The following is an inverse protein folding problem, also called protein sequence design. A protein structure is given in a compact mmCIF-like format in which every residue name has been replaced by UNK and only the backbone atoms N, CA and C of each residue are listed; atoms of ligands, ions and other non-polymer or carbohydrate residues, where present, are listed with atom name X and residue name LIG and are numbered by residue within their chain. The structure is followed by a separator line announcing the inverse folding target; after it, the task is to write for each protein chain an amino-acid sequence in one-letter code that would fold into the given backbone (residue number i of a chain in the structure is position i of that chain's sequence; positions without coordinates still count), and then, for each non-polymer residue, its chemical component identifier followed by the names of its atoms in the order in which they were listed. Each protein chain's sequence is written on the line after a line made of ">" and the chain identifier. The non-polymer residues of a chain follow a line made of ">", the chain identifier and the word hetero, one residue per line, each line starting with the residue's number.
data_IF_158632990993
#
_entry.id   IF_158632990993
#
_cell.length_a   1.000
_cell.length_b   1.000
_cell.length_c   1.000
_cell.angle_alpha   90.00
_cell.angle_beta   90.00
_cell.angle_gamma   90.00
#
_symmetry.space_group_name_H-M   'P 1'
#
loop_
_entity.id
_entity.type
_entity.pdbx_description
1 polymer ?
#
# COMPACT_ATOMS: atom_id res chain seq x y z
N UNK A 1 57.35 -17.36 37.27
CA UNK A 1 56.95 -18.45 35.94
C UNK A 1 55.90 -17.74 36.11
N UNK A 2 55.82 -17.77 34.49
CA UNK A 2 54.27 -17.82 33.42
C UNK A 2 52.88 -17.48 34.11
N UNK A 3 52.61 -16.50 33.26
CA UNK A 3 51.44 -15.49 32.84
C UNK A 3 49.75 -16.70 32.82
N UNK A 4 49.25 -15.87 33.21
CA UNK A 4 48.12 -15.37 32.01
C UNK A 4 46.88 -14.27 32.36
N UNK A 5 47.74 -13.40 31.30
CA UNK A 5 46.71 -12.72 30.76
C UNK A 5 45.60 -13.22 29.81
N UNK A 6 44.15 -12.87 30.05
CA UNK A 6 43.55 -12.89 28.92
C UNK A 6 42.73 -11.77 29.25
N UNK A 7 43.15 -10.67 28.72
CA UNK A 7 42.15 -9.75 28.46
C UNK A 7 41.59 -9.63 26.65
N UNK A 8 40.36 -9.87 27.32
CA UNK A 8 39.51 -9.70 25.85
C UNK A 8 39.89 -8.54 25.12
N UNK A 9 40.04 -8.83 23.90
CA UNK A 9 40.36 -8.19 22.61
C UNK A 9 38.80 -7.79 22.02
N UNK A 10 38.06 -7.28 22.55
CA UNK A 10 36.61 -6.31 21.64
C UNK A 10 37.06 -5.44 21.07
N UNK A 11 37.39 -6.00 19.81
CA UNK A 11 37.76 -5.21 18.52
C UNK A 11 36.42 -3.87 18.31
N UNK A 12 37.81 -2.61 18.66
CA UNK A 12 37.34 -1.66 18.00
C UNK A 12 37.01 -1.82 16.60
N UNK A 13 35.82 -2.23 15.62
CA UNK A 13 35.54 -1.88 14.20
C UNK A 13 35.34 -0.68 14.22
N UNK A 14 35.76 -0.06 13.54
CA UNK A 14 35.66 1.21 13.01
C UNK A 14 34.23 1.58 12.83
N UNK A 15 33.93 2.79 12.94
CA UNK A 15 32.07 3.18 13.04
C UNK A 15 31.71 3.58 11.99
N UNK A 16 32.56 3.47 10.40
CA UNK A 16 31.93 3.49 9.20
C UNK A 16 32.02 2.11 8.36
N UNK A 17 32.50 0.65 8.97
CA UNK A 17 32.30 -0.42 8.93
C UNK A 17 30.97 -0.97 9.16
N UNK A 18 30.51 -0.39 10.20
CA UNK A 18 28.73 -0.84 10.83
C UNK A 18 28.07 0.06 9.99
N UNK A 19 28.37 1.60 9.08
CA UNK A 19 27.40 2.14 8.67
C UNK A 19 27.04 1.63 7.09
N UNK A 20 28.71 1.03 6.74
CA UNK A 20 28.23 0.50 5.27
C UNK A 20 27.46 -0.92 5.54
N UNK A 21 27.86 -1.75 6.80
CA UNK A 21 27.20 -2.70 6.45
C UNK A 21 25.64 -2.62 6.85
N UNK A 22 25.21 -1.17 7.50
CA UNK A 22 23.61 -1.57 7.54
C UNK A 22 22.96 -0.31 5.53
N UNK A 23 23.67 0.26 5.33
CA UNK A 23 23.67 0.66 3.63
C UNK A 23 23.11 -0.56 2.73
N UNK A 24 24.32 -1.71 3.15
CA UNK A 24 24.23 -2.99 2.44
C UNK A 24 23.39 -3.40 2.45
N UNK A 25 22.42 -3.95 3.68
CA UNK A 25 21.31 -4.16 4.36
C UNK A 25 20.28 -3.60 3.83
N UNK A 26 20.28 -2.57 3.44
CA UNK A 26 19.22 -1.72 3.25
C UNK A 26 18.85 -1.63 1.82
N UNK A 27 20.46 -1.64 0.97
CA UNK A 27 20.34 -1.81 -0.58
C UNK A 27 19.64 -3.52 -0.56
N UNK A 28 20.46 -4.14 0.50
CA UNK A 28 19.40 -5.86 -0.19
C UNK A 28 17.72 -5.80 0.47
N UNK A 29 17.59 -4.88 1.54
CA UNK A 29 16.26 -4.81 1.86
C UNK A 29 15.20 -4.58 0.45
N UNK A 30 15.96 -3.10 -0.12
CA UNK A 30 15.08 -3.08 -0.97
C UNK A 30 15.02 -3.82 -2.52
N UNK A 31 16.20 -4.42 -2.41
CA UNK A 31 15.68 -5.29 -3.74
C UNK A 31 15.19 -6.38 -3.97
N UNK A 32 15.42 -7.31 -2.48
CA UNK A 32 14.06 -7.78 -1.76
C UNK A 32 12.90 -7.94 -2.24
N UNK A 33 12.28 -6.24 -2.23
CA UNK A 33 10.68 -6.00 -2.10
C UNK A 33 10.99 -5.74 -3.67
N UNK A 34 11.64 -5.25 -4.05
CA UNK A 34 12.24 -5.29 -5.72
C UNK A 34 11.82 -6.60 -6.55
N UNK A 35 12.23 -7.81 -6.02
CA UNK A 35 11.85 -8.89 -7.08
C UNK A 35 10.74 -8.99 -6.08
N UNK A 36 9.68 -9.05 -5.20
CA UNK A 36 8.79 -9.79 -5.25
C UNK A 36 7.93 -8.83 -5.51
N UNK A 37 8.11 -7.02 -5.98
CA UNK A 37 7.44 -6.64 -6.66
C UNK A 37 7.19 -7.21 -8.27
N UNK A 38 8.56 -7.56 -9.01
CA UNK A 38 8.45 -7.86 -10.52
C UNK A 38 7.92 -9.48 -9.94
N UNK A 39 7.51 -10.45 -9.05
CA UNK A 39 6.84 -11.52 -8.76
C UNK A 39 5.39 -11.32 -9.12
N UNK A 40 4.85 -10.60 -8.22
CA UNK A 40 3.87 -10.36 -8.43
C UNK A 40 3.15 -9.38 -9.56
N UNK A 41 3.78 -8.90 -10.10
CA UNK A 41 2.89 -7.45 -10.63
C UNK A 41 3.53 -7.36 -12.30
N UNK A 42 4.73 -7.83 -12.24
CA UNK A 42 5.81 -8.06 -13.32
C UNK A 42 6.42 -6.53 -14.02
N UNK A 43 5.91 -5.53 -12.75
CA UNK A 43 6.28 -4.43 -13.67
C UNK A 43 7.32 -3.69 -11.78
N UNK A 44 8.18 -2.70 -12.40
CA UNK A 44 8.90 -2.05 -11.38
C UNK A 44 8.55 -0.53 -12.17
N UNK A 45 8.35 -0.01 -10.94
CA UNK A 45 7.79 1.34 -10.63
C UNK A 45 6.88 2.00 -11.84
N UNK A 46 6.04 1.04 -12.55
CA UNK A 46 4.72 1.34 -13.52
C UNK A 46 5.60 1.73 -14.97
N UNK A 47 7.37 1.34 -15.04
CA UNK A 47 7.97 1.77 -16.22
C UNK A 47 8.69 0.35 -16.42
N UNK A 48 8.61 -0.40 -15.58
CA UNK A 48 9.39 -1.55 -16.43
C UNK A 48 8.62 -2.79 -16.51
N UNK A 49 7.73 -2.97 -17.42
CA UNK A 49 7.22 -4.19 -17.64
C UNK A 49 7.98 -5.69 -17.86
N UNK A 50 8.01 -6.71 -17.29
CA UNK A 50 8.56 -7.41 -17.77
C UNK A 50 8.50 -9.00 -18.52
N UNK A 51 6.85 -8.57 -19.02
CA UNK A 51 6.08 -9.28 -19.55
C UNK A 51 5.50 -8.42 -20.26
N UNK A 52 5.93 -8.49 -21.93
CA UNK A 52 5.16 -7.48 -23.31
C UNK A 52 4.14 -8.52 -23.76
N UNK A 53 4.11 -9.51 -23.33
CA UNK A 53 2.89 -10.22 -23.90
C UNK A 53 1.44 -10.41 -24.17
N UNK A 54 1.38 -9.27 -25.09
CA UNK A 54 0.36 -9.23 -26.17
C UNK A 54 0.56 -8.19 -26.78
N UNK A 55 1.91 -8.56 -27.65
CA UNK A 55 1.99 -6.99 -28.56
C UNK A 55 1.17 -7.20 -30.00
N UNK A 56 0.28 -7.57 -29.61
CA UNK A 56 -1.59 -7.22 -31.06
C UNK A 56 -2.72 -6.67 -30.46
N UNK A 57 -2.55 -5.85 -29.06
CA UNK A 57 -3.27 -5.26 -28.15
C UNK A 57 -2.80 -3.86 -28.11
N UNK A 58 -3.91 -3.08 -28.53
CA UNK A 58 -3.12 -1.44 -28.41
C UNK A 58 -3.67 -1.45 -26.36
N UNK A 59 -2.65 -0.67 -26.08
CA UNK A 59 -1.80 -0.72 -24.43
C UNK A 59 -3.62 -0.10 -24.04
N UNK A 60 -3.92 -0.26 -22.98
CA UNK A 60 -5.11 0.32 -22.40
C UNK A 60 -5.04 1.48 -22.21
N UNK A 61 -3.94 2.14 -22.08
CA UNK A 61 -3.57 3.30 -21.92
C UNK A 61 -3.05 4.09 -23.51
N UNK A 62 -3.21 4.76 -24.13
CA UNK A 62 -2.28 5.65 -25.06
C UNK A 62 -2.53 7.19 -24.68
N UNK A 63 -1.57 8.07 -25.07
CA UNK A 63 -1.64 9.49 -25.39
C UNK A 63 -1.70 9.81 -26.88
N UNK A 64 -2.06 10.54 -27.39
CA UNK A 64 -2.24 11.34 -28.82
C UNK A 64 -2.03 12.71 -28.37
N UNK A 65 -1.07 13.39 -28.23
CA UNK A 65 -1.08 14.47 -27.99
C UNK A 65 -1.21 15.03 -26.51
N UNK A 66 -2.13 16.07 -26.29
CA UNK A 66 -2.97 16.20 -24.88
C UNK A 66 -4.44 15.04 -24.64
N UNK A 67 -4.38 14.24 -25.36
CA UNK A 67 -5.28 13.75 -25.27
C UNK A 67 -5.15 12.19 -24.69
N UNK A 68 -5.65 11.43 -23.95
CA UNK A 68 -5.34 10.32 -22.87
C UNK A 68 -6.22 9.88 -23.68
N UNK A 69 -6.16 8.43 -24.02
CA UNK A 69 -6.95 7.52 -24.54
C UNK A 69 -7.22 6.40 -24.30
N UNK A 70 -7.95 5.96 -23.50
CA UNK A 70 -8.00 4.53 -22.87
C UNK A 70 -8.73 3.17 -23.88
N UNK A 71 -8.07 2.08 -23.71
CA UNK A 71 -9.04 1.04 -24.60
C UNK A 71 -9.55 -0.14 -23.38
N UNK A 72 -10.71 -0.78 -23.51
CA UNK A 72 -11.26 -1.48 -22.87
C UNK A 72 -10.79 -2.99 -23.17
N UNK A 73 -10.41 -3.31 -24.48
CA UNK A 73 -10.14 -4.55 -24.97
C UNK A 73 -9.19 -5.43 -24.16
N UNK A 74 -8.41 -5.33 -23.31
CA UNK A 74 -7.88 -6.36 -22.05
C UNK A 74 -8.39 -5.87 -20.56
N UNK A 75 -9.15 -4.25 -20.40
CA UNK A 75 -9.67 -4.26 -18.94
C UNK A 75 -10.99 -4.92 -18.93
N UNK A 76 -11.50 -5.46 -19.77
CA UNK A 76 -12.89 -6.17 -19.69
C UNK A 76 -12.73 -7.15 -20.96
N UNK A 77 -12.17 -7.84 -20.51
CA UNK A 77 -12.01 -9.07 -22.03
C UNK A 77 -13.60 -10.46 -21.94
N UNK A 78 -14.35 -10.15 -20.70
CA UNK A 78 -15.02 -11.43 -20.47
C UNK A 78 -16.48 -10.23 -20.43
N UNK A 79 -16.55 -8.73 -20.67
CA UNK A 79 -17.74 -8.14 -21.03
C UNK A 79 -18.37 -8.38 -22.46
N UNK A 80 -19.34 -8.87 -22.50
CA UNK A 80 -19.85 -9.52 -23.64
C UNK A 80 -21.60 -8.55 -23.73
N UNK A 81 -22.04 -8.16 -25.14
CA UNK A 81 -23.55 -7.72 -25.54
C UNK A 81 -24.00 -9.18 -25.86
N UNK A 82 -24.65 -8.69 -26.83
CA UNK A 82 -25.91 -10.32 -27.75
C UNK A 82 -25.10 -10.97 -28.23
N UNK A 83 -24.64 -9.99 -29.57
CA UNK A 83 -23.49 -11.02 -30.64
C UNK A 83 -21.59 -10.97 -29.62
N UNK A 84 -21.17 -10.34 -28.85
CA UNK A 84 -19.97 -11.22 -28.38
C UNK A 84 -19.26 -9.51 -27.40
N UNK A 85 -18.17 -9.62 -27.74
CA UNK A 85 -18.11 -8.67 -27.29
C UNK A 85 -17.71 -7.11 -27.92
N UNK A 86 -17.27 -6.41 -26.70
CA UNK A 86 -17.99 -4.71 -27.17
C UNK A 86 -17.07 -4.05 -26.64
N UNK A 87 -15.55 -4.03 -27.02
CA UNK A 87 -14.94 -2.95 -26.36
C UNK A 87 -14.80 -1.59 -26.92
N UNK A 88 -14.46 -0.74 -26.24
CA UNK A 88 -14.55 0.77 -26.36
C UNK A 88 -13.32 1.22 -26.22
N UNK A 89 -13.10 2.33 -26.97
CA UNK A 89 -12.50 3.92 -26.61
C UNK A 89 -12.52 5.33 -25.93
N UNK A 90 -11.78 5.86 -24.15
CA UNK A 90 -12.52 6.47 -23.82
C UNK A 90 -11.65 7.40 -23.92
N UNK A 91 -11.83 9.13 -24.49
CA UNK A 91 -10.65 10.03 -24.79
C UNK A 91 -11.15 10.93 -23.55
N UNK A 92 -10.42 11.68 -22.89
CA UNK A 92 -10.15 12.25 -22.16
C UNK A 92 -9.23 13.32 -22.30
N UNK A 93 -9.54 15.07 -22.61
CA UNK A 93 -8.69 15.86 -22.37
C UNK A 93 -8.75 16.95 -20.95
N UNK A 94 -7.84 17.02 -20.17
CA UNK A 94 -8.06 18.07 -19.28
C UNK A 94 -8.55 17.23 -18.52
N UNK A 95 -9.01 16.04 -18.29
CA UNK A 95 -9.21 15.40 -16.81
C UNK A 95 -10.87 15.02 -17.11
N UNK A 96 -11.48 15.34 -18.37
CA UNK A 96 -12.81 15.09 -19.17
C UNK A 96 -12.73 14.21 -20.25
N UNK A 97 -14.28 14.01 -20.04
CA UNK A 97 -14.31 12.75 -21.29
C UNK A 97 -15.17 13.62 -21.69
N UNK A 98 -14.05 13.75 -23.66
CA UNK A 98 -14.58 14.13 -24.34
C UNK A 98 -15.39 13.23 -25.59
N UNK A 99 -14.98 11.94 -25.53
CA UNK A 99 -15.68 10.96 -26.42
C UNK A 99 -15.62 9.88 -25.87
N UNK A 100 -16.51 8.82 -25.84
CA UNK A 100 -16.67 7.61 -25.73
C UNK A 100 -17.02 7.08 -27.26
N UNK A 101 -15.99 6.08 -27.75
CA UNK A 101 -16.76 5.69 -28.57
C UNK A 101 -16.65 4.22 -29.05
N UNK A 102 -17.10 3.18 -29.42
CA UNK A 102 -17.11 1.69 -29.88
C UNK A 102 -15.60 1.43 -30.85
N UNK A 103 -14.99 0.34 -30.77
CA UNK A 103 -13.97 0.22 -30.88
C UNK A 103 -14.38 -1.36 -31.97
N UNK A 104 -14.07 -2.14 -32.96
CA UNK A 104 -14.72 -3.39 -34.05
C UNK A 104 -15.16 -3.82 -32.39
N UNK A 105 -16.59 -4.29 -33.09
CA UNK A 105 -17.28 -5.40 -31.86
C UNK A 105 -17.67 -6.81 -32.71
N UNK A 106 -18.21 -7.73 -32.14
CA UNK A 106 -18.90 -8.44 -32.65
C UNK A 106 -20.22 -8.37 -32.49
N UNK A 107 -21.14 -7.01 -31.92
CA UNK A 107 -22.31 -6.82 -31.93
C UNK A 107 -23.26 -6.94 -33.09
N UNK A 108 -24.76 -7.10 -33.47
CA UNK A 108 -25.60 -6.55 -34.78
C UNK A 108 -25.19 -5.42 -34.84
N UNK A 109 -25.03 -4.90 -35.97
CA UNK A 109 -25.13 -3.19 -36.78
C UNK A 109 -26.02 -2.59 -35.99
N UNK A 110 -27.20 -2.99 -36.09
CA UNK A 110 -28.55 -2.51 -35.60
C UNK A 110 -28.58 -2.23 -34.17
N UNK A 111 -28.24 -3.03 -33.13
CA UNK A 111 -28.04 -3.25 -32.20
C UNK A 111 -27.59 -1.47 -31.48
N UNK A 112 -26.23 -0.98 -32.50
CA UNK A 112 -24.82 -0.38 -32.01
C UNK A 112 -25.46 1.04 -32.31
N UNK A 113 -26.28 0.91 -33.38
CA UNK A 113 -27.57 2.40 -34.03
C UNK A 113 -28.14 2.83 -33.73
N UNK A 114 -28.95 1.46 -32.53
CA UNK A 114 -29.98 2.35 -31.24
C UNK A 114 -29.60 3.13 -30.55
N UNK A 115 -28.39 2.57 -30.11
CA UNK A 115 -27.53 2.88 -29.22
C UNK A 115 -26.96 4.54 -29.89
N UNK A 116 -26.91 4.52 -30.63
CA UNK A 116 -26.17 5.84 -31.28
C UNK A 116 -27.35 7.16 -31.07
N UNK A 117 -27.98 6.68 -32.12
CA UNK A 117 -29.63 7.38 -32.37
C UNK A 117 -30.39 7.44 -31.25
N UNK A 118 -30.03 7.02 -29.71
CA UNK A 118 -30.65 7.09 -28.40
C UNK A 118 -29.69 8.06 -27.72
N UNK A 119 -28.75 8.48 -28.66
CA UNK A 119 -27.61 9.32 -27.92
C UNK A 119 -27.03 9.14 -26.48
N UNK A 120 -26.59 7.67 -26.44
CA UNK A 120 -25.92 7.07 -25.53
C UNK A 120 -24.50 7.47 -25.53
N UNK A 121 -23.70 7.43 -26.47
CA UNK A 121 -22.32 7.64 -26.60
C UNK A 121 -22.04 9.10 -26.01
N UNK A 122 -22.86 10.01 -25.88
CA UNK A 122 -23.19 11.60 -25.62
C UNK A 122 -23.12 11.86 -23.91
N UNK A 123 -23.59 10.52 -23.22
CA UNK A 123 -23.91 10.67 -21.69
C UNK A 123 -22.69 10.98 -20.84
N UNK A 124 -21.70 10.95 -21.55
CA UNK A 124 -20.73 10.86 -20.62
C UNK A 124 -19.66 12.19 -21.22
N UNK A 125 -20.01 13.24 -21.65
CA UNK A 125 -18.99 13.86 -22.67
C UNK A 125 -19.08 15.51 -21.55
N UNK A 126 -17.99 15.97 -21.13
CA UNK A 126 -17.74 16.41 -20.30
C UNK A 126 -17.56 16.10 -18.78
N UNK A 127 -18.27 15.07 -18.10
CA UNK A 127 -18.22 14.34 -16.90
C UNK A 127 -15.99 14.10 -16.28
N UNK A 128 -16.15 14.11 -15.38
CA UNK A 128 -14.99 13.57 -14.89
C UNK A 128 -14.78 12.31 -14.68
N UNK A 129 -13.72 11.13 -14.70
CA UNK A 129 -13.54 9.48 -14.47
C UNK A 129 -14.60 9.18 -13.26
N UNK A 130 -14.71 10.08 -12.38
CA UNK A 130 -15.04 9.74 -10.84
C UNK A 130 -16.83 10.16 -10.94
N UNK A 131 -17.23 10.68 -11.94
CA UNK A 131 -18.94 11.12 -11.99
C UNK A 131 -19.18 9.92 -13.21
N UNK A 132 -18.31 9.66 -14.25
CA UNK A 132 -18.78 9.00 -15.25
C UNK A 132 -18.87 7.24 -14.31
N UNK A 133 -17.58 6.81 -13.60
CA UNK A 133 -17.77 5.59 -12.94
C UNK A 133 -19.16 5.27 -12.02
N UNK A 134 -19.96 6.49 -11.37
CA UNK A 134 -20.92 6.52 -10.70
C UNK A 134 -22.23 6.66 -11.35
N UNK A 135 -22.21 7.14 -12.66
CA UNK A 135 -23.35 7.42 -13.31
C UNK A 135 -24.34 6.28 -13.79
N UNK A 136 -26.03 6.61 -13.36
CA UNK A 136 -26.66 5.19 -13.44
C UNK A 136 -27.07 5.88 -15.19
N UNK A 137 -26.69 5.43 -15.99
CA UNK A 137 -27.59 5.64 -17.46
C UNK A 137 -28.30 4.50 -17.84
N UNK A 138 -29.66 5.16 -18.15
CA UNK A 138 -30.87 4.03 -18.79
C UNK A 138 -30.41 2.97 -19.46
N UNK A 139 -30.82 1.68 -19.74
CA UNK A 139 -30.77 1.11 -21.04
C UNK A 139 -31.48 1.62 -22.44
N UNK A 140 -30.99 1.36 -23.35
CA UNK A 140 -31.60 1.41 -24.44
C UNK A 140 -32.78 0.44 -24.65
N UNK A 141 -33.77 0.80 -24.82
CA UNK A 141 -35.08 0.29 -25.26
C UNK A 141 -34.52 -0.96 -26.29
N UNK A 142 -35.09 -2.20 -25.96
CA UNK A 142 -34.93 -3.57 -26.94
C UNK A 142 -33.39 -3.20 -27.83
N UNK A 143 -32.37 -2.52 -27.04
CA UNK A 143 -30.85 -3.03 -26.88
C UNK A 143 -30.72 -3.20 -25.60
N UNK A 144 -30.90 -4.00 -25.02
CA UNK A 144 -30.90 -3.95 -23.44
C UNK A 144 -29.69 -4.65 -23.18
N UNK A 145 -29.08 -5.90 -24.04
CA UNK A 145 -27.84 -6.43 -23.54
C UNK A 145 -26.56 -5.87 -23.98
N UNK A 146 -26.41 -5.23 -25.07
CA UNK A 146 -25.73 -4.20 -25.61
C UNK A 146 -25.44 -3.34 -24.94
N UNK A 147 -26.88 -2.63 -24.79
CA UNK A 147 -26.91 -1.42 -23.78
C UNK A 147 -25.97 -1.65 -22.07
N UNK A 148 -26.13 -2.91 -21.22
CA UNK A 148 -25.44 -3.22 -20.49
C UNK A 148 -23.70 -3.61 -20.32
N UNK A 149 -23.78 -3.99 -21.92
CA UNK A 149 -22.20 -4.25 -22.10
C UNK A 149 -20.95 -2.77 -22.18
N UNK A 150 -21.99 -1.91 -22.84
CA UNK A 150 -21.37 -0.58 -22.96
C UNK A 150 -21.21 -0.24 -21.67
N UNK A 151 -22.41 0.23 -21.04
CA UNK A 151 -22.23 0.38 -19.49
C UNK A 151 -21.17 -0.19 -18.62
N UNK A 152 -20.97 -1.65 -18.69
CA UNK A 152 -19.43 -1.84 -17.53
C UNK A 152 -18.05 -1.98 -18.22
N UNK A 153 -18.31 -1.18 -19.49
CA UNK A 153 -16.50 -1.06 -20.49
C UNK A 153 -17.14 0.64 -20.21
N UNK A 154 -18.01 1.61 -19.93
CA UNK A 154 -17.68 2.93 -19.67
C UNK A 154 -17.28 2.44 -17.87
N UNK A 155 -18.12 2.30 -17.41
CA UNK A 155 -17.85 2.50 -15.91
C UNK A 155 -16.13 1.53 -15.60
N UNK A 156 -15.67 0.69 -16.37
CA UNK A 156 -14.53 -0.31 -15.97
C UNK A 156 -13.16 0.88 -16.37
N UNK A 157 -13.54 1.39 -17.78
CA UNK A 157 -12.62 2.59 -18.19
C UNK A 157 -13.04 3.76 -17.32
N UNK A 158 -13.94 4.47 -16.82
CA UNK A 158 -13.88 5.07 -15.98
C UNK A 158 -12.97 5.42 -14.60
N UNK A 159 -13.31 4.05 -14.10
CA UNK A 159 -12.72 3.35 -13.12
C UNK A 159 -11.32 3.67 -13.29
N UNK A 160 -10.81 3.07 -14.17
CA UNK A 160 -9.57 2.68 -14.52
C UNK A 160 -8.96 4.21 -14.51
N UNK A 161 -9.50 5.28 -15.46
CA UNK A 161 -9.19 6.55 -15.39
C UNK A 161 -9.02 7.28 -13.70
N UNK A 162 -10.10 6.83 -13.24
CA UNK A 162 -9.72 7.32 -11.80
C UNK A 162 -9.06 6.98 -10.69
N UNK A 163 -8.88 5.65 -11.28
CA UNK A 163 -6.86 5.00 -10.15
C UNK A 163 -6.16 5.72 -10.83
N UNK A 164 -6.23 6.27 -11.96
CA UNK A 164 -4.96 6.37 -12.92
C UNK A 164 -4.48 8.15 -12.53
N UNK A 165 -2.95 7.59 -11.66
CA UNK A 165 -2.08 8.91 -11.32
C UNK A 165 -2.07 9.67 -12.48
N UNK A 166 -1.97 9.00 -14.38
CA UNK A 166 -1.72 10.06 -14.93
C UNK A 166 -2.98 11.15 -15.67
N UNK A 167 -4.17 10.40 -15.18
CA UNK A 167 -5.58 11.14 -15.93
C UNK A 167 -5.97 12.46 -14.87
N UNK A 168 -5.99 12.14 -13.67
CA UNK A 168 -6.04 13.10 -12.69
C UNK A 168 -4.68 14.47 -12.66
N UNK A 169 -4.93 15.07 -13.69
CA UNK A 169 -4.17 16.49 -14.62
C UNK A 169 -5.07 17.30 -13.84
N UNK A 170 -5.81 17.34 -13.19
CA UNK A 170 -6.50 18.45 -11.92
C UNK A 170 -5.65 18.37 -10.99
N UNK A 171 -5.43 19.08 -10.24
CA UNK A 171 -4.82 18.81 -8.71
C UNK A 171 -5.37 18.43 -7.55
N UNK A 172 -4.99 16.86 -8.26
CA UNK A 172 -4.92 15.69 -6.88
C UNK A 172 -4.39 16.22 -5.74
N UNK A 173 -3.15 16.98 -5.95
CA UNK A 173 -2.25 17.64 -4.88
C UNK A 173 -3.40 18.51 -4.00
N UNK A 174 -4.18 19.12 -4.65
CA UNK A 174 -5.04 20.44 -4.31
C UNK A 174 -6.09 19.75 -3.36
N UNK A 175 -6.68 18.88 -3.70
CA UNK A 175 -8.01 18.31 -3.46
C UNK A 175 -7.42 17.54 -1.94
N UNK A 176 -6.44 16.75 -2.47
CA UNK A 176 -5.50 15.68 -1.23
C UNK A 176 -4.92 16.71 -0.36
N UNK A 177 -4.53 18.07 -0.31
CA UNK A 177 -4.34 18.74 0.57
C UNK A 177 -5.04 19.65 1.20
N UNK A 178 -5.95 20.01 0.46
CA UNK A 178 -7.03 20.32 0.96
C UNK A 178 -7.68 19.57 2.48
N UNK A 179 -7.86 18.22 2.21
CA UNK A 179 -8.08 17.41 3.29
C UNK A 179 -7.91 17.64 5.17
N UNK A 180 -8.38 18.43 6.20
CA UNK A 180 -7.87 18.74 7.37
C UNK A 180 -7.06 17.03 8.02
N UNK A 181 -7.44 16.42 7.49
CA UNK A 181 -6.99 15.09 8.16
C UNK A 181 -5.35 14.56 7.49
N UNK A 182 -5.25 15.39 6.67
CA UNK A 182 -3.88 14.45 5.73
C UNK A 182 -2.86 15.89 6.59
N UNK A 183 -3.22 16.63 6.61
CA UNK A 183 -2.54 18.19 8.16
C UNK A 183 -2.02 17.82 9.35
N UNK A 184 -3.62 16.95 10.06
CA UNK A 184 -3.62 16.47 11.04
C UNK A 184 -2.75 15.24 11.57
N UNK A 185 -2.47 14.46 10.44
CA UNK A 185 -1.86 13.33 10.28
C UNK A 185 0.04 13.63 10.56
N UNK A 186 -0.02 14.24 8.96
CA UNK A 186 1.62 15.26 9.01
C UNK A 186 2.24 15.75 10.38
N UNK A 187 1.05 16.63 11.22
CA UNK A 187 1.28 17.09 12.25
C UNK A 187 2.07 15.90 13.53
N UNK A 188 1.10 14.83 13.47
CA UNK A 188 1.29 13.83 14.29
C UNK A 188 3.05 13.10 13.70
N UNK A 189 2.98 12.83 12.72
CA UNK A 189 4.06 12.36 12.27
C UNK A 189 5.52 12.68 12.64
N UNK A 190 5.34 14.32 12.51
CA UNK A 190 6.35 15.24 12.75
C UNK A 190 6.37 15.51 14.44
N UNK A 191 5.57 15.38 15.27
CA UNK A 191 5.90 15.73 16.54
C UNK A 191 6.42 14.00 16.76
N UNK A 192 6.25 13.04 16.44
CA UNK A 192 6.74 11.54 16.66
C UNK A 192 8.06 11.38 16.17
N UNK A 193 8.38 12.02 14.95
CA UNK A 193 10.06 12.22 14.51
C UNK A 193 10.53 12.91 15.23
N UNK A 194 10.45 14.29 15.16
CA UNK A 194 11.05 15.27 15.61
C UNK A 194 11.43 15.09 17.51
N UNK A 195 10.63 15.46 18.25
CA UNK A 195 9.81 15.64 19.57
C UNK A 195 10.97 15.28 20.47
N UNK A 196 10.65 13.73 20.08
CA UNK A 196 11.51 12.45 20.76
C UNK A 196 13.15 12.67 20.92
N UNK A 197 13.29 13.13 19.80
CA UNK A 197 15.01 13.38 19.62
C UNK A 197 15.61 14.12 20.78
N UNK A 198 14.82 15.18 21.22
CA UNK A 198 15.13 16.24 22.10
C UNK A 198 14.47 16.12 23.69
N UNK A 199 13.50 15.74 23.67
CA UNK A 199 12.52 15.19 25.24
C UNK A 199 12.40 14.40 25.29
N UNK A 200 12.67 13.53 26.51
CA UNK A 200 12.43 12.27 27.34
C UNK A 200 11.15 12.45 28.35
N UNK A 201 10.03 12.85 28.23
CA UNK A 201 9.43 13.00 29.01
C UNK A 201 8.50 11.86 29.09
N UNK A 202 7.59 11.20 29.67
CA UNK A 202 6.74 10.41 30.10
C UNK A 202 5.25 10.52 29.70
N UNK A 203 5.20 12.27 29.88
CA UNK A 203 3.71 12.72 29.98
C UNK A 203 3.48 12.65 28.06
N UNK A 204 4.79 13.19 27.36
CA UNK A 204 5.00 13.49 25.85
C UNK A 204 4.90 12.39 25.14
N UNK A 205 5.41 10.91 25.79
CA UNK A 205 5.22 9.46 25.38
C UNK A 205 3.91 9.06 25.39
N UNK A 206 2.53 8.94 26.31
CA UNK A 206 1.70 9.29 26.26
C UNK A 206 0.95 9.65 25.20
N UNK A 207 0.74 10.99 24.95
CA UNK A 207 0.45 11.70 24.22
C UNK A 207 0.65 11.41 22.96
N UNK A 208 1.76 11.25 22.47
CA UNK A 208 2.16 10.78 21.05
C UNK A 208 1.49 9.28 20.67
N UNK A 209 1.50 8.32 21.79
CA UNK A 209 0.93 7.07 21.80
C UNK A 209 -0.43 6.73 21.33
N UNK A 210 -1.37 7.92 22.11
CA UNK A 210 -2.41 8.32 22.01
C UNK A 210 -2.95 9.26 20.64
N UNK A 211 -2.12 9.84 20.23
CA UNK A 211 -2.39 10.74 18.85
C UNK A 211 -2.42 9.36 17.65
N UNK A 212 -1.39 8.71 17.59
CA UNK A 212 -0.71 7.63 16.96
C UNK A 212 -2.22 6.81 16.55
N UNK A 213 -2.41 6.40 18.06
CA UNK A 213 -3.65 5.17 17.58
C UNK A 213 -5.14 5.53 16.98
N UNK A 214 -5.64 7.06 17.42
CA UNK A 214 -6.63 7.69 17.08
C UNK A 214 -6.22 8.76 15.97
N UNK A 215 -5.53 8.92 15.24
CA UNK A 215 -5.27 9.95 14.29
C UNK A 215 -5.03 8.92 12.67
N UNK A 216 -3.69 8.35 13.39
CA UNK A 216 -2.84 7.44 11.92
C UNK A 216 -3.47 6.35 12.18
N UNK A 217 -4.07 5.72 13.16
CA UNK A 217 -4.51 4.40 13.19
C UNK A 217 -6.59 4.65 13.02
N UNK A 218 -7.10 4.77 13.70
CA UNK A 218 -8.72 4.78 13.96
C UNK A 218 -9.29 5.81 12.50
N UNK A 219 -8.31 7.29 12.43
CA UNK A 219 -9.03 7.98 11.67
C UNK A 219 -8.52 8.11 10.38
N UNK A 220 -7.58 7.95 10.07
CA UNK A 220 -6.95 7.96 8.68
C UNK A 220 -6.11 6.47 7.78
N UNK A 221 -5.94 5.58 8.91
CA UNK A 221 -5.12 4.87 8.37
C UNK A 221 -3.77 4.78 7.59
N UNK A 222 -3.34 5.51 8.04
CA UNK A 222 -1.52 5.73 7.66
C UNK A 222 -0.61 5.52 8.69
N UNK A 223 -0.54 3.98 7.63
CA UNK A 223 0.49 2.87 8.24
C UNK A 223 1.12 2.38 7.11
N UNK A 224 2.62 2.10 7.54
CA UNK A 224 3.27 1.19 6.55
C UNK A 224 3.04 -0.57 6.43
N UNK A 225 2.89 -0.94 5.81
CA UNK A 225 1.95 -2.19 5.70
C UNK A 225 3.48 -2.61 4.46
N UNK A 226 3.23 -3.93 4.28
CA UNK A 226 3.91 -4.38 3.07
C UNK A 226 2.97 -4.42 1.62
N UNK A 227 2.10 -4.28 2.21
CA UNK A 227 0.86 -4.29 0.55
C UNK A 227 1.21 -2.72 0.21
N UNK A 228 1.55 -1.52 0.72
CA UNK A 228 1.95 -0.89 0.31
C UNK A 228 3.24 -0.45 -0.42
N UNK A 229 4.09 -1.13 0.25
CA UNK A 229 5.80 -0.72 -0.32
C UNK A 229 5.64 -1.67 -1.36
N UNK A 230 5.00 -2.50 -1.63
CA UNK A 230 4.99 -3.71 -2.43
C UNK A 230 4.11 -2.87 -3.70
N UNK A 231 3.01 -2.42 -3.84
CA UNK A 231 2.65 -1.30 -4.56
C UNK A 231 3.18 -0.25 -5.00
N UNK A 232 4.33 0.19 -4.25
CA UNK A 232 4.76 1.81 -4.73
C UNK A 232 5.88 0.66 -5.40
N UNK A 233 6.38 0.39 -5.10
CA UNK A 233 7.88 -0.84 -6.25
C UNK A 233 7.24 -1.02 -7.21
N UNK A 234 5.74 -2.03 -7.50
CA UNK A 234 5.21 -1.60 -8.91
C UNK A 234 4.57 -0.51 -9.81
N UNK A 235 3.79 -0.64 -8.52
CA UNK A 235 3.37 0.89 -9.74
C UNK A 235 3.46 2.19 -9.16
N UNK A 236 4.56 2.91 -8.80
CA UNK A 236 5.04 3.73 -8.47
C UNK A 236 4.28 4.25 -7.52
N UNK A 237 4.88 5.92 -7.10
CA UNK A 237 4.43 6.48 -6.14
C UNK A 237 3.48 7.66 -6.38
N UNK A 238 2.29 7.68 -5.90
CA UNK A 238 0.75 8.21 -6.05
C UNK A 238 1.19 9.48 -5.27
N UNK A 239 2.36 10.48 -5.81
CA UNK A 239 2.28 11.88 -4.93
C UNK A 239 1.06 13.01 -4.33
N UNK A 240 0.23 12.37 -4.81
CA UNK A 240 -1.10 13.53 -4.60
C UNK A 240 -1.35 12.36 -3.27
N UNK A 241 -1.20 11.66 -2.65
CA UNK A 241 -1.95 10.69 -1.28
C UNK A 241 -0.66 10.61 -0.63
N UNK A 242 0.62 10.30 -1.07
CA UNK A 242 1.88 9.40 -0.87
C UNK A 242 2.66 10.86 0.17
N UNK A 243 2.48 11.83 0.54
CA UNK A 243 3.29 12.80 1.43
C UNK A 243 3.40 11.90 3.45
N UNK A 244 2.59 11.37 3.64
CA UNK A 244 2.35 11.28 5.33
C UNK A 244 3.24 9.79 5.04
N UNK A 245 2.69 9.03 4.20
CA UNK A 245 3.65 7.57 3.95
C UNK A 245 4.47 7.44 3.88
N UNK A 246 5.35 8.69 2.36
CA UNK A 246 6.48 8.47 2.64
C UNK A 246 7.65 9.29 3.80
N UNK A 247 6.77 9.92 4.51
CA UNK A 247 7.75 10.57 5.22
C UNK A 247 7.37 9.34 6.47
N UNK A 248 6.40 8.39 6.97
CA UNK A 248 6.48 7.15 7.46
C UNK A 248 8.37 6.20 7.23
N UNK A 249 7.57 5.97 5.76
CA UNK A 249 8.88 5.28 5.06
C UNK A 249 10.49 6.12 5.51
N UNK A 250 10.73 7.45 5.34
CA UNK A 250 11.64 8.17 5.57
C UNK A 250 12.21 7.60 6.98
N UNK A 251 11.63 7.90 8.11
CA UNK A 251 11.71 7.74 9.19
C UNK A 251 11.99 6.19 9.43
N UNK A 252 11.28 5.32 8.61
CA UNK A 252 11.29 3.81 9.02
C UNK A 252 12.87 3.73 8.80
N UNK A 253 13.56 4.12 7.07
CA UNK A 253 14.41 3.53 6.65
C UNK A 253 15.61 4.21 7.06
N UNK A 254 15.54 5.53 7.26
CA UNK A 254 16.75 7.18 7.64
C UNK A 254 17.23 7.17 9.03
N UNK A 255 16.48 6.96 9.69
CA UNK A 255 16.62 7.07 11.31
C UNK A 255 17.72 6.23 11.89
N UNK A 256 17.30 5.09 11.05
CA UNK A 256 18.42 3.98 11.76
C UNK A 256 19.94 4.16 11.46
N UNK A 257 20.07 4.94 10.21
CA UNK A 257 21.30 4.90 9.63
C UNK A 257 22.36 6.11 10.54
N UNK A 258 21.14 7.40 11.27
CA UNK A 258 21.52 7.98 12.56
C UNK A 258 21.92 7.44 13.69
N UNK A 259 21.79 5.93 13.65
CA UNK A 259 21.63 4.90 15.29
C UNK A 259 20.10 5.02 15.88
N UNK A 260 19.60 5.64 15.73
CA UNK A 260 17.86 5.65 16.01
C UNK A 260 17.01 4.16 15.28
N UNK A 261 17.84 3.24 15.95
CA UNK A 261 16.80 1.82 15.69
C UNK A 261 15.93 1.54 16.20
N UNK A 262 14.31 1.32 15.29
CA UNK A 262 13.21 0.80 15.22
C UNK A 262 12.54 2.20 16.02
N UNK A 263 12.47 3.26 15.47
CA UNK A 263 12.07 4.47 15.84
C UNK A 263 10.98 4.66 15.37
N UNK A 264 10.46 4.34 14.24
CA UNK A 264 9.06 4.03 13.53
C UNK A 264 7.92 3.25 14.37
N UNK A 265 8.78 1.74 14.92
CA UNK A 265 7.68 0.94 15.62
C UNK A 265 7.66 1.50 17.44
N UNK A 266 8.48 2.12 17.54
CA UNK A 266 8.21 2.92 19.04
C UNK A 266 7.23 3.96 19.02
N UNK A 267 7.45 5.21 17.89
CA UNK A 267 6.88 6.57 18.33
C UNK A 267 6.00 6.95 16.94
N UNK A 268 5.71 6.03 16.20
CA UNK A 268 5.07 6.54 15.19
C UNK A 268 3.64 4.89 14.70
N UNK A 269 4.36 3.96 14.74
CA UNK A 269 3.65 2.93 14.05
C UNK A 269 2.31 2.53 15.26
N UNK A 270 0.93 3.19 14.40
CA UNK A 270 -0.38 2.83 15.28
C UNK A 270 -0.25 2.01 16.21
N UNK A 271 -0.19 0.69 15.59
CA UNK A 271 -0.22 -0.39 16.05
C UNK A 271 0.39 -0.81 17.39
N UNK A 272 2.19 -0.71 17.04
CA UNK A 272 3.24 -0.59 18.40
C UNK A 272 2.44 0.43 19.16
N UNK A 273 1.86 1.17 19.28
CA UNK A 273 1.59 2.46 19.91
C UNK A 273 0.51 1.80 21.05
N UNK A 274 -0.72 0.95 20.00
CA UNK A 274 -1.51 0.70 20.76
C UNK A 274 -1.43 -0.29 22.15
N UNK A 275 -0.67 -1.70 21.42
CA UNK A 275 0.27 -2.24 22.57
C UNK A 275 0.86 -1.97 23.78
N UNK A 276 1.51 -0.59 23.44
CA UNK A 276 2.03 0.04 24.23
C UNK A 276 1.43 0.58 25.38
N UNK A 277 0.33 1.26 24.82
CA UNK A 277 -0.42 2.08 25.57
C UNK A 277 -1.08 0.89 26.74
N UNK A 278 -1.81 -0.32 25.97
CA UNK A 278 -2.37 -1.30 26.84
C UNK A 278 -1.15 -1.96 27.80
N UNK A 279 0.14 -2.31 27.64
CA UNK A 279 1.13 -2.74 28.49
C UNK A 279 1.40 -1.78 29.19
N UNK A 280 1.06 -0.21 29.47
CA UNK A 280 1.31 0.48 30.08
C UNK A 280 0.32 0.79 31.37
N UNK A 281 -0.86 0.42 30.66
CA UNK A 281 -2.38 0.53 31.65
C UNK A 281 -1.75 -0.98 32.16
N UNK A 282 -1.46 -2.11 32.45
CA UNK A 282 -1.65 -3.59 32.74
C UNK A 282 -0.36 -3.20 34.28
N UNK A 283 -1.10 -3.90 35.34
CA UNK A 283 -0.42 -4.16 36.70
C UNK A 283 0.32 -5.14 36.78
N UNK A 284 0.48 -6.16 35.68
CA UNK A 284 1.13 -7.67 35.76
C UNK A 284 1.54 -8.00 34.82
N UNK A 285 2.41 -7.96 34.59
CA UNK A 285 3.53 -8.50 33.69
C UNK A 285 4.32 -10.03 33.57
N UNK A 286 3.61 -10.71 32.42
CA UNK A 286 4.30 -12.47 32.34
C UNK A 286 5.69 -11.96 32.20
N UNK A 287 6.81 -12.37 33.31
CA UNK A 287 8.35 -12.35 32.77
C UNK A 287 8.34 -13.56 31.75
N UNK A 288 8.26 -13.81 30.93
CA UNK A 288 8.59 -14.70 29.74
C UNK A 288 10.24 -15.15 29.66
N UNK A 289 10.98 -16.72 30.17
CA UNK A 289 11.95 -17.03 30.29
C UNK A 289 12.74 -16.75 28.52
N UNK A 290 13.92 -17.40 29.34
CA UNK A 290 14.95 -16.66 28.41
C UNK A 290 15.09 -17.65 27.07
N UNK A 291 14.38 -18.84 26.98
CA UNK A 291 14.31 -20.06 26.29
C UNK A 291 13.24 -19.56 25.43
N UNK A 292 11.76 -19.36 26.19
CA UNK A 292 10.74 -18.86 25.59
C UNK A 292 10.80 -17.98 24.45
N UNK A 293 11.55 -17.05 25.15
CA UNK A 293 12.37 -15.64 23.85
C UNK A 293 12.74 -15.57 22.49
N UNK A 294 14.32 -16.72 22.96
CA UNK A 294 14.81 -17.15 21.62
C UNK A 294 13.92 -18.20 20.95
N UNK A 295 13.18 -18.93 21.41
CA UNK A 295 12.58 -19.54 20.36
C UNK A 295 11.14 -18.35 19.70
N UNK A 296 10.65 -17.98 20.10
CA UNK A 296 9.50 -17.25 19.74
C UNK A 296 10.07 -16.02 18.69
N UNK A 297 11.67 -15.62 19.20
CA UNK A 297 12.37 -14.76 18.08
C UNK A 297 12.80 -15.45 16.95
N UNK A 298 13.35 -17.22 17.22
CA UNK A 298 13.19 -17.68 16.17
C UNK A 298 11.93 -18.35 15.02
N UNK A 299 11.02 -18.25 15.59
CA UNK A 299 9.11 -18.35 15.22
C UNK A 299 9.28 -17.30 14.00
N UNK A 300 9.39 -15.82 14.84
CA UNK A 300 9.35 -15.00 13.60
C UNK A 300 9.96 -14.74 12.34
N UNK A 301 11.55 -15.00 12.43
CA UNK A 301 12.49 -15.09 11.71
C UNK A 301 12.02 -16.34 10.75
N UNK A 302 11.69 -17.31 10.89
CA UNK A 302 11.30 -18.36 10.40
C UNK A 302 9.63 -17.82 9.66
N UNK A 303 8.86 -17.56 10.18
CA UNK A 303 7.66 -16.70 9.48
C UNK A 303 8.12 -16.18 8.58
N UNK A 304 8.81 -15.13 8.77
CA UNK A 304 8.97 -14.02 7.81
C UNK A 304 9.91 -14.57 6.43
N UNK A 305 10.69 -15.58 6.75
CA UNK A 305 11.49 -16.21 5.86
C UNK A 305 10.68 -16.72 5.17
N UNK A 306 10.18 -17.96 5.14
CA UNK A 306 8.66 -18.56 4.75
C UNK A 306 8.13 -17.78 3.63
N UNK A 307 7.36 -16.30 4.00
CA UNK A 307 6.43 -15.63 3.94
C UNK A 307 7.28 -15.18 2.53
N UNK A 308 8.44 -14.35 2.63
CA UNK A 308 9.16 -14.35 1.85
C UNK A 308 9.54 -15.18 0.52
N UNK A 309 10.02 -16.58 0.75
CA UNK A 309 10.23 -17.35 -0.49
C UNK A 309 9.02 -17.97 -0.74
N UNK A 310 7.57 -17.95 -0.29
CA UNK A 310 6.60 -17.93 -1.14
C UNK A 310 5.80 -16.70 -1.68
N UNK A 311 6.53 -15.52 -1.35
CA UNK A 311 6.50 -14.18 -2.20
C UNK A 311 6.91 -14.26 -3.61
N UNK A 312 8.61 -15.05 -3.75
CA UNK A 312 9.42 -15.10 -4.28
C UNK A 312 9.04 -16.56 -5.36
N UNK A 313 8.13 -17.11 -4.84
CA UNK A 313 7.97 -18.18 -5.29
C UNK A 313 6.73 -17.84 -6.27
N UNK A 314 5.89 -16.68 -6.14
CA UNK A 314 4.93 -16.00 -7.01
C UNK A 314 3.48 -16.69 -6.34
N UNK A 315 3.60 -17.16 -5.15
CA UNK A 315 2.53 -18.31 -4.76
C UNK A 315 2.04 -16.78 -3.40
N UNK A 316 1.39 -17.15 -2.87
CA UNK A 316 0.13 -16.49 -1.14
C UNK A 316 0.64 -15.15 -0.94
N UNK A 317 0.86 -14.02 -1.80
CA UNK A 317 0.81 -12.87 -1.90
C UNK A 317 -0.63 -11.96 -1.44
N UNK A 318 -1.66 -12.37 -1.23
CA UNK A 318 -3.07 -12.52 -0.10
C UNK A 318 -2.74 -12.31 1.00
N UNK A 319 -1.75 -13.03 1.60
CA UNK A 319 -0.98 -12.68 3.04
C UNK A 319 -0.66 -11.48 3.56
N UNK A 320 -0.46 -10.39 2.27
CA UNK A 320 -0.41 -9.22 2.90
C UNK A 320 -1.93 -8.03 3.24
N UNK A 321 -2.58 -8.48 2.75
CA UNK A 321 -3.79 -8.13 3.38
C UNK A 321 -4.09 -8.74 4.39
N UNK A 322 -3.67 -9.80 5.11
CA UNK A 322 -4.07 -10.27 6.41
C UNK A 322 -2.87 -9.39 7.72
N UNK A 323 -2.64 -8.50 7.57
CA UNK A 323 -1.77 -7.70 8.19
C UNK A 323 -2.48 -7.38 9.14
N UNK A 324 -2.03 -6.99 10.72
CA UNK A 324 -2.68 -6.82 11.51
C UNK A 324 -2.83 -4.93 11.58
N UNK A 325 -2.56 -4.41 10.87
CA UNK A 325 -2.55 -3.42 11.02
C UNK A 325 -3.82 -2.44 10.42
N UNK A 326 -4.77 -3.27 9.25
CA UNK A 326 -6.14 -3.26 8.47
C UNK A 326 -6.81 -3.33 9.42
N UNK A 327 -6.55 -4.00 11.08
CA UNK A 327 -7.73 -4.32 12.14
C UNK A 327 -7.80 -2.70 12.22
N UNK A 328 -7.63 -1.87 12.23
CA UNK A 328 -8.06 -0.46 12.68
C UNK A 328 -9.19 0.26 11.63
N UNK A 329 -8.80 -0.55 10.39
CA UNK A 329 -10.00 0.03 9.35
C UNK A 329 -11.06 -1.10 9.90
N UNK A 330 -12.12 -0.69 10.80
CA UNK A 330 -13.19 -2.06 10.72
C UNK A 330 -14.26 -1.98 9.70
N UNK A 331 -14.19 -1.04 9.01
CA UNK A 331 -15.45 -0.96 7.56
C UNK A 331 -14.60 -2.30 6.40
N UNK A 332 -13.10 -2.19 6.70
CA UNK A 332 -13.18 -2.84 5.27
C UNK A 332 -12.06 -3.64 5.15
N UNK A 333 -11.29 -4.17 6.86
CA UNK A 333 -11.02 -5.06 6.75
C UNK A 333 -11.54 -6.40 7.00
N UNK A 334 -10.55 -7.62 6.71
CA UNK A 334 -11.40 -8.73 6.94
C UNK A 334 -11.74 -9.68 8.16
N UNK A 335 -13.13 -9.69 8.57
CA UNK A 335 -13.03 -10.22 10.12
C UNK A 335 -12.68 -10.79 11.20
N UNK A 336 -11.34 -11.82 9.82
CA UNK A 336 -10.54 -12.80 10.74
C UNK A 336 -9.81 -11.90 11.08
N UNK A 337 -8.59 -11.08 10.79
CA UNK A 337 -7.94 -10.03 11.04
C UNK A 337 -8.54 -9.11 12.01
N UNK A 338 -9.68 -8.41 11.77
CA UNK A 338 -10.28 -7.98 12.91
C UNK A 338 -10.33 -8.64 14.09
N UNK A 339 -10.56 -10.14 14.09
CA UNK A 339 -11.05 -10.98 15.49
C UNK A 339 -9.56 -11.33 15.85
N UNK A 340 -8.24 -11.60 15.01
CA UNK A 340 -6.65 -11.74 15.38
C UNK A 340 -6.13 -9.84 16.33
N UNK A 341 -6.68 -8.84 15.67
CA UNK A 341 -6.44 -7.73 16.35
C UNK A 341 -7.05 -7.68 17.73
N UNK A 342 -8.30 -8.13 17.89
CA UNK A 342 -9.10 -8.07 19.45
C UNK A 342 -8.10 -9.07 20.29
N UNK A 343 -7.65 -10.55 19.99
CA UNK A 343 -7.03 -11.58 20.71
C UNK A 343 -5.47 -10.62 20.95
N UNK A 344 -4.74 -9.57 19.83
CA UNK A 344 -3.16 -9.04 20.06
C UNK A 344 -3.67 -8.16 21.07
N UNK A 345 -4.67 -7.60 21.26
CA UNK A 345 -4.94 -6.34 21.65
C UNK A 345 -5.10 -6.58 22.85
N UNK A 346 -5.70 -8.30 23.50
CA UNK A 346 -5.90 -8.52 25.10
C UNK A 346 -4.74 -8.84 25.44
N UNK A 347 -3.89 -10.00 24.59
CA UNK A 347 -2.28 -9.99 24.97
C UNK A 347 -1.62 -9.09 25.18
N UNK A 348 -1.64 -7.96 25.12
CA UNK A 348 -0.68 -6.53 24.86
C UNK A 348 -1.22 -6.20 26.16
N UNK A 349 -2.31 -6.39 27.44
CA UNK A 349 -2.25 -6.30 28.17
C UNK A 349 -1.08 -6.77 29.61
N UNK A 350 -1.02 -8.64 28.97
CA UNK A 350 -0.16 -9.00 29.70
C UNK A 350 0.98 -9.23 29.10
N UNK A 351 1.89 -9.04 27.88
CA UNK A 351 2.87 -9.39 27.10
C UNK A 351 3.08 -7.63 26.37
N UNK A 352 4.48 -7.51 26.84
CA UNK A 352 4.95 -5.80 25.98
C UNK A 352 4.86 -6.38 24.76
N UNK A 353 3.87 -5.92 23.91
CA UNK A 353 4.12 -5.85 22.05
C UNK A 353 4.05 -7.16 21.44
N UNK A 354 3.47 -7.56 22.23
CA UNK A 354 3.41 -9.22 21.37
C UNK A 354 3.23 -9.99 20.37
N UNK A 355 2.55 -8.78 19.58
CA UNK A 355 2.38 -9.10 17.37
C UNK A 355 4.03 -8.37 17.09
N UNK A 356 4.38 -7.11 17.76
CA UNK A 356 5.45 -6.29 16.88
C UNK A 356 6.93 -7.24 17.34
N UNK A 357 6.89 -7.74 18.79
CA UNK A 357 7.74 -8.86 19.14
C UNK A 357 7.93 -9.85 18.70
N UNK A 358 7.17 -10.90 18.49
CA UNK A 358 7.02 -12.33 17.89
C UNK A 358 6.14 -12.40 16.54
N UNK A 359 5.53 -11.56 15.86
CA UNK A 359 4.59 -12.00 14.66
C UNK A 359 5.00 -10.50 13.23
N UNK A 360 4.69 -9.44 13.82
CA UNK A 360 5.04 -8.91 13.07
C UNK A 360 6.54 -8.82 11.63
N UNK A 361 5.73 -9.05 10.21
CA UNK A 361 6.63 -9.07 8.97
C UNK A 361 7.46 -8.06 9.02
N UNK A 362 6.73 -6.85 8.82
CA UNK A 362 7.19 -5.45 8.79
C UNK A 362 7.81 -4.84 9.78
N UNK A 363 7.84 -5.27 10.75
CA UNK A 363 9.11 -4.84 12.02
C UNK A 363 10.17 -6.15 11.98
N UNK A 364 10.25 -7.15 11.04
CA UNK A 364 10.89 -7.85 10.85
C UNK A 364 12.03 -7.74 9.74
N UNK A 365 11.27 -7.15 8.78
CA UNK A 365 11.62 -6.64 7.36
C UNK A 365 12.74 -5.20 7.92
N UNK A 366 12.54 -4.29 8.44
CA UNK A 366 13.08 -3.19 9.36
C UNK A 366 14.20 -3.36 10.27
N UNK A 367 13.75 -4.58 10.54
CA UNK A 367 15.48 -5.51 11.71
C UNK A 367 16.76 -5.33 10.31
N UNK A 368 16.02 -6.16 9.50
CA UNK A 368 16.81 -6.94 8.70
C UNK A 368 17.74 -5.90 7.52
N UNK A 369 17.19 -4.55 7.50
CA UNK A 369 17.31 -3.20 7.12
C UNK A 369 18.60 -2.34 7.79
N UNK A 370 18.22 -3.03 9.25
CA UNK A 370 19.34 -2.42 10.69
C UNK A 370 20.45 -2.59 10.79
N UNK A 371 20.49 -4.00 10.30
CA UNK A 371 21.40 -5.27 10.52
C UNK A 371 21.07 -5.59 12.29
N UNK A 372 20.23 -6.06 12.21
CA UNK A 372 19.52 -6.48 13.48
C UNK A 372 18.93 -7.48 14.06
N UNK A 373 19.28 -8.15 12.47
CA UNK A 373 18.81 -9.51 11.97
C UNK A 373 18.45 -11.01 13.29
#
# INVERSE_FOLDING_TARGET
>A
MKKTLSSSSSSLRPVWRKRVAQLCCLIACFLMMAAVALQKDHSLWGVWNLNPVAADSQPVLSERGDTLVINTTQLTPDVRGYGGTTPLEMKILEGRIVQVAPLPNAESPGFFDRLAQAGLWQSWDGLTPAEAASLQVDAVSGATYSSRAVLQNVAAAAQYAASSSRISGGSAWAEAWSSPEVWLALVVVILGAVVPLFVRSRKYRIVQLVLNVAVLGCWTGFFLSYGLMVGWMSGGVQWSAALVPVLLLLVAFVYPLFGRHNHYCTWLCPFGSLQALCGMASYRHVALGRRTLQVLTWVRRILWGVLMLLMWSGVAFGWMDYELFSSFMLSSAPMIVVVLGGVVFVLSFFVDRPYCRFVCPTGTLFKVSQNQF
#
